data_IF_574455122833
#
_entry.id   IF_574455122833
#
_cell.length_a   1.000
_cell.length_b   1.000
_cell.length_c   1.000
_cell.angle_alpha   90.00
_cell.angle_beta   90.00
_cell.angle_gamma   90.00
#
_symmetry.space_group_name_H-M   'P 1'
#
loop_
_entity.id
_entity.type
_entity.pdbx_description
1 polymer ?
#
# COMPACT_ATOMS: atom_id res chain seq x y z
N UNK A 1 2.66 -6.41 3.88
CA UNK A 1 3.99 -5.77 4.10
C UNK A 1 4.44 -6.33 5.54
N UNK A 2 5.67 -5.68 5.73
CA UNK A 2 6.30 -6.03 7.43
C UNK A 2 7.07 -5.11 7.89
N UNK A 3 7.27 -5.16 9.19
CA UNK A 3 8.08 -4.66 9.93
C UNK A 3 9.45 -5.60 10.03
N UNK A 4 10.64 -4.83 10.37
CA UNK A 4 11.31 -5.38 11.49
C UNK A 4 11.26 -5.78 12.78
N UNK A 5 11.54 -6.57 13.60
CA UNK A 5 11.38 -6.58 15.30
C UNK A 5 11.66 -5.85 15.79
N UNK A 6 13.04 -5.48 15.52
CA UNK A 6 13.82 -4.39 16.27
C UNK A 6 13.51 -3.08 15.59
N UNK A 7 12.40 -2.66 15.30
CA UNK A 7 12.25 -1.19 14.79
C UNK A 7 10.83 -1.00 14.43
N UNK A 8 9.66 -0.31 14.84
CA UNK A 8 8.75 0.35 14.10
C UNK A 8 8.86 1.04 12.60
N UNK A 9 7.67 0.45 12.20
CA UNK A 9 7.38 1.82 10.81
C UNK A 9 6.27 1.76 10.61
N UNK A 10 6.05 2.91 9.85
CA UNK A 10 5.01 3.49 8.80
C UNK A 10 4.42 3.08 7.78
N UNK A 11 3.48 2.50 7.26
CA UNK A 11 3.29 1.98 5.84
C UNK A 11 1.78 2.78 5.25
N UNK A 12 2.01 2.79 4.00
CA UNK A 12 1.12 3.39 3.59
C UNK A 12 0.48 2.80 2.10
N UNK A 13 -0.45 2.44 1.38
CA UNK A 13 -0.91 2.33 0.47
C UNK A 13 -2.07 3.07 -0.55
N UNK A 14 -1.75 3.18 -2.00
CA UNK A 14 -2.47 4.99 -2.34
C UNK A 14 -3.00 4.01 -3.82
N UNK A 15 -4.31 3.63 -4.15
CA UNK A 15 -4.58 2.99 -5.50
C UNK A 15 -5.50 3.86 -6.17
N UNK A 16 -5.55 4.00 -7.23
CA UNK A 16 -6.34 4.56 -8.30
C UNK A 16 -6.76 4.45 -9.57
N UNK A 17 -7.91 3.88 -9.88
CA UNK A 17 -8.57 4.15 -11.14
C UNK A 17 -8.49 5.35 -11.88
N UNK A 18 -7.44 5.36 -13.15
CA UNK A 18 -7.51 6.73 -14.07
C UNK A 18 -8.13 6.74 -15.29
N UNK A 19 -8.82 7.35 -15.83
CA UNK A 19 -9.36 7.84 -17.03
C UNK A 19 -8.04 7.61 -18.72
N UNK A 20 -8.33 7.65 -19.83
CA UNK A 20 -7.53 7.88 -20.73
C UNK A 20 -6.12 8.94 -20.70
N UNK A 21 -7.31 10.41 -19.78
CA UNK A 21 -6.75 11.71 -19.55
C UNK A 21 -5.56 11.78 -18.52
N UNK A 22 -5.79 10.28 -17.74
CA UNK A 22 -5.33 10.58 -16.22
C UNK A 22 -6.08 11.39 -15.37
N UNK A 23 -7.45 11.44 -15.61
CA UNK A 23 -8.31 11.73 -14.09
C UNK A 23 -8.49 10.71 -13.47
N UNK A 24 -8.58 11.17 -12.41
CA UNK A 24 -9.02 9.93 -11.24
C UNK A 24 -10.77 9.46 -11.32
N UNK A 25 -11.00 8.64 -11.46
CA UNK A 25 -12.15 7.67 -11.60
C UNK A 25 -12.84 7.10 -10.01
N UNK A 26 -11.90 6.23 -9.56
CA UNK A 26 -11.82 5.87 -8.45
C UNK A 26 -10.57 5.60 -7.82
N UNK A 27 -10.54 5.95 -6.34
CA UNK A 27 -9.79 5.84 -5.58
C UNK A 27 -9.63 5.03 -3.99
N UNK A 28 -8.48 4.25 -3.77
CA UNK A 28 -8.55 3.50 -2.30
C UNK A 28 -7.18 4.31 -1.86
N UNK A 29 -7.32 4.95 -0.40
CA UNK A 29 -5.82 4.97 -0.21
C UNK A 29 -6.18 4.64 1.43
N UNK A 30 -5.34 4.04 1.82
CA UNK A 30 -5.24 2.90 3.15
C UNK A 30 -4.99 4.22 4.47
N UNK A 31 -5.38 3.91 5.43
CA UNK A 31 -5.00 4.84 6.61
C UNK A 31 -3.65 4.69 6.40
N UNK A 32 -2.49 5.49 7.07
CA UNK A 32 -1.21 5.27 7.68
C UNK A 32 -1.22 3.73 8.60
N UNK A 33 -0.51 3.19 8.39
CA UNK A 33 -0.91 1.55 8.92
C UNK A 33 0.58 1.99 10.22
N UNK A 34 0.61 1.86 11.72
CA UNK A 34 1.97 1.92 12.43
C UNK A 34 2.20 0.79 13.09
N UNK A 35 3.25 0.03 12.37
CA UNK A 35 3.71 -1.15 12.85
C UNK A 35 4.99 -0.76 14.01
N UNK A 36 4.92 -1.34 15.50
CA UNK A 36 5.17 -0.96 16.70
C UNK A 36 6.25 -1.66 16.27
N UNK A 37 7.64 -1.06 17.13
CA UNK A 37 8.79 -1.77 17.69
C UNK A 37 8.64 -2.93 18.17
N UNK A 38 9.45 -3.74 18.40
CA UNK A 38 8.87 -5.27 19.26
C UNK A 38 7.74 -6.36 18.44
N UNK A 39 7.52 -6.03 17.47
CA UNK A 39 6.41 -6.73 16.63
C UNK A 39 7.24 -8.24 16.12
N UNK A 40 6.13 -8.74 15.71
CA UNK A 40 7.04 -10.84 15.56
C UNK A 40 7.35 -10.86 14.18
N UNK A 41 7.23 -9.20 13.00
CA UNK A 41 7.93 -9.61 12.28
C UNK A 41 7.15 -9.98 11.08
N UNK A 42 5.92 -10.50 11.42
CA UNK A 42 4.58 -10.70 10.92
C UNK A 42 4.36 -10.05 9.33
N UNK A 43 4.21 -10.83 8.39
CA UNK A 43 3.50 -10.27 7.13
C UNK A 43 1.79 -10.13 7.26
N UNK A 44 1.68 -8.80 6.65
CA UNK A 44 0.43 -8.49 7.07
C UNK A 44 -0.35 -8.22 5.45
N UNK A 45 -1.69 -8.30 5.04
CA UNK A 45 -1.86 -8.21 3.81
C UNK A 45 -2.89 -6.85 3.60
N UNK A 46 -3.03 -6.36 2.54
CA UNK A 46 -4.26 -5.37 2.43
C UNK A 46 -5.07 -6.07 0.59
N UNK A 47 -6.09 -5.88 1.19
CA UNK A 47 -6.77 -5.99 -0.26
C UNK A 47 -8.07 -5.57 -0.45
N UNK A 48 -8.45 -4.82 -1.18
CA UNK A 48 -9.36 -4.08 -1.87
C UNK A 48 -10.05 -4.49 -3.29
N UNK A 49 -11.32 -4.28 -2.98
CA UNK A 49 -11.79 -4.65 -4.87
C UNK A 49 -12.49 -3.34 -5.25
N UNK A 50 -12.27 -2.84 -6.18
CA UNK A 50 -13.08 -2.00 -7.25
C UNK A 50 -14.11 -2.64 -7.74
N UNK A 51 -15.45 -2.24 -7.24
CA UNK A 51 -16.46 -2.77 -7.88
C UNK A 51 -17.89 -1.46 -8.30
N UNK A 52 -18.31 -1.46 -9.71
CA UNK A 52 -19.31 -0.72 -10.01
C UNK A 52 -18.35 0.93 -10.23
N UNK A 53 -16.78 0.86 -10.45
CA UNK A 53 -16.49 1.92 -9.98
C UNK A 53 -16.67 3.30 -11.92
N UNK A 54 -17.86 2.33 -12.38
CA UNK A 54 -18.30 3.23 -14.05
C UNK A 54 -17.40 3.09 -14.45
N UNK A 55 -18.23 3.69 -15.89
CA UNK A 55 -16.81 3.30 -17.25
C UNK A 55 -15.98 4.60 -17.51
N UNK A 56 -14.91 4.31 -18.11
CA UNK A 56 -13.96 5.16 -18.39
C UNK A 56 -12.67 4.85 -18.18
N UNK A 57 -12.24 3.69 -17.22
CA UNK A 57 -10.93 3.30 -16.60
C UNK A 57 -10.59 2.65 -17.85
N UNK A 58 -8.98 3.54 -17.82
CA UNK A 58 -7.80 2.43 -18.62
C UNK A 58 -6.56 2.37 -18.07
N UNK A 59 -6.13 2.97 -16.95
CA UNK A 59 -4.89 2.42 -16.00
C UNK A 59 -5.58 2.75 -14.70
N UNK A 60 -4.63 1.48 -14.08
CA UNK A 60 -4.46 1.57 -12.61
C UNK A 60 -3.42 2.32 -12.03
N UNK A 61 -2.83 2.91 -11.34
CA UNK A 61 -2.00 3.44 -10.93
C UNK A 61 -1.45 3.07 -8.98
N UNK A 62 -1.18 2.03 -8.82
CA UNK A 62 -0.89 1.67 -7.91
C UNK A 62 0.59 2.45 -7.06
N UNK A 63 0.60 2.76 -5.81
CA UNK A 63 1.57 3.52 -4.97
C UNK A 63 1.56 2.69 -3.93
N UNK A 64 2.79 2.21 -2.85
CA UNK A 64 2.80 2.60 -1.99
C UNK A 64 4.37 2.37 -1.22
N UNK A 65 4.35 2.94 0.07
CA UNK A 65 5.41 3.47 0.84
C UNK A 65 5.56 3.11 2.19
N UNK A 66 6.84 3.60 2.85
CA UNK A 66 6.79 3.53 4.14
C UNK A 66 7.92 4.01 4.94
N UNK A 67 8.32 3.91 6.49
CA UNK A 67 9.44 4.70 6.75
C UNK A 67 9.66 3.92 8.04
N UNK A 68 11.22 4.20 8.53
CA UNK A 68 10.75 3.48 9.90
C UNK A 68 10.09 4.65 11.11
N UNK A 69 9.84 4.55 11.75
CA UNK A 69 9.96 5.52 13.07
C UNK A 69 10.68 5.83 13.83
N UNK A 70 12.13 4.71 14.20
CA UNK A 70 13.18 5.40 14.54
C UNK A 70 14.49 5.97 14.20
N UNK A 71 14.25 6.63 13.05
CA UNK A 71 15.27 7.16 12.42
C UNK A 71 16.55 7.09 12.28
N UNK A 72 16.69 5.71 12.68
CA UNK A 72 18.13 5.07 12.44
C UNK A 72 18.85 4.93 11.17
N UNK A 73 20.07 5.27 10.66
CA UNK A 73 20.81 5.23 10.17
C UNK A 73 20.68 3.41 8.88
N UNK A 74 20.02 3.92 7.93
CA UNK A 74 19.64 2.31 7.56
C UNK A 74 18.52 1.82 6.66
N UNK A 75 18.05 0.88 6.65
CA UNK A 75 17.07 -0.20 6.48
C UNK A 75 15.96 -0.25 7.26
N UNK A 76 15.61 -0.18 8.16
CA UNK A 76 14.05 0.14 8.90
C UNK A 76 12.89 0.45 8.57
N UNK A 77 12.69 0.94 7.54
CA UNK A 77 11.63 1.12 6.87
C UNK A 77 10.43 -0.18 7.04
N UNK A 78 8.99 0.05 6.04
CA UNK A 78 7.73 -1.08 5.98
C UNK A 78 9.03 -1.59 4.76
N UNK A 79 8.30 -2.95 5.06
CA UNK A 79 8.94 -4.04 3.88
C UNK A 79 7.82 -4.67 2.97
N UNK A 80 8.22 -4.75 1.98
CA UNK A 80 6.91 -4.55 0.95
C UNK A 80 6.98 -5.81 0.04
N UNK A 81 6.16 -6.73 -0.60
CA UNK A 81 6.61 -7.73 -1.78
C UNK A 81 5.09 -8.31 -2.13
N UNK A 82 4.97 -8.84 -3.08
CA UNK A 82 3.95 -10.30 -3.19
C UNK A 82 2.78 -8.37 -3.77
N UNK A 83 2.91 -7.73 -4.47
CA UNK A 83 2.04 -6.84 -4.79
C UNK A 83 1.41 -7.46 -6.28
N UNK A 84 -0.25 -7.50 -6.47
CA UNK A 84 -0.38 -7.81 -7.48
C UNK A 84 -1.72 -7.07 -7.65
N UNK A 85 -2.02 -6.57 -8.66
CA UNK A 85 -3.54 -6.46 -9.27
C UNK A 85 -4.17 -7.48 -10.38
N UNK A 86 -5.03 -8.08 -9.49
CA UNK A 86 -6.09 -8.81 -10.97
C UNK A 86 -7.29 -8.44 -11.58
N UNK A 87 -7.62 -8.98 -12.95
CA UNK A 87 -9.24 -8.37 -13.63
C UNK A 87 -10.16 -10.07 -13.15
N UNK A 88 -10.65 -9.78 -12.39
CA UNK A 88 -11.76 -11.32 -12.38
C UNK A 88 -12.75 -10.79 -13.19
N UNK A 89 -13.79 -12.10 -13.06
CA UNK A 89 -14.56 -12.18 -13.99
C UNK A 89 -16.64 -11.08 -12.92
#
# INVERSE_FOLDING_TARGET
YAARCDAGCLYHLKVKLLSANEDTVAEFESETIAVPQDNEGEWAEITHTFADYGPGVRFVRFEHGGQDTVFWKGWYGARVTSSTVTVEP
#
